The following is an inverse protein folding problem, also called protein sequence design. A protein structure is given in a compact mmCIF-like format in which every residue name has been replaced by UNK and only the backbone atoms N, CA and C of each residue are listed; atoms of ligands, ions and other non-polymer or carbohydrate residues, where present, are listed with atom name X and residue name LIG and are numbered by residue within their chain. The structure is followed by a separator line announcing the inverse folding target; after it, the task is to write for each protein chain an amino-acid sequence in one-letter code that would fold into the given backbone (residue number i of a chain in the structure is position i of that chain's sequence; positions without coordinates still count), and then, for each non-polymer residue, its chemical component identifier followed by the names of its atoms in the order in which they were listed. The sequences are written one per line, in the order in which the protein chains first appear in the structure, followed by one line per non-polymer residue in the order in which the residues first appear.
data_IF_911513378464
#
_entry.id   IF_911513378464
#
_cell.length_a   1.000
_cell.length_b   1.000
_cell.length_c   1.000
_cell.angle_alpha   90.00
_cell.angle_beta   90.00
_cell.angle_gamma   90.00
#
_symmetry.space_group_name_H-M   'P 1'
#
loop_
_entity.id
_entity.type
_entity.pdbx_description
1 polymer ?
#
# COMPACT_ATOMS: atom_id res chain seq x y z
N UNK A 1 -6.81 25.18 -12.11
CA UNK A 1 -6.64 24.58 -10.96
C UNK A 1 -6.40 23.52 -10.76
N UNK A 2 -5.43 22.98 -10.41
CA UNK A 2 -5.27 21.56 -9.93
C UNK A 2 -6.00 20.71 -8.97
N UNK A 3 -6.56 19.20 -9.01
CA UNK A 3 -7.50 19.04 -7.85
C UNK A 3 -6.06 18.45 -6.35
N UNK A 4 -6.70 19.01 -5.46
CA UNK A 4 -5.76 19.42 -4.36
C UNK A 4 -5.68 17.66 -3.63
N UNK A 5 -7.05 16.90 -3.70
CA UNK A 5 -7.14 15.60 -3.29
C UNK A 5 -7.50 14.74 -4.21
N UNK A 6 -6.74 13.64 -4.39
CA UNK A 6 -6.50 12.89 -5.45
C UNK A 6 -7.05 11.17 -4.79
N UNK A 7 -7.91 10.48 -5.95
CA UNK A 7 -8.78 9.16 -4.91
C UNK A 7 -8.03 8.10 -5.65
N UNK A 8 -7.79 7.40 -4.64
CA UNK A 8 -7.29 6.24 -5.14
C UNK A 8 -7.87 4.40 -5.20
N UNK A 9 -7.70 3.45 -6.05
CA UNK A 9 -7.88 2.54 -5.65
C UNK A 9 -6.81 1.29 -5.89
N UNK A 10 -6.57 0.32 -4.80
CA UNK A 10 -5.62 -0.55 -4.64
C UNK A 10 -5.81 -1.31 -4.60
N UNK A 11 -6.05 -3.18 -5.61
CA UNK A 11 -6.10 -4.20 -5.11
C UNK A 11 -4.83 -4.99 -5.37
N UNK A 12 -4.56 -5.54 -4.05
CA UNK A 12 -3.30 -6.56 -3.52
C UNK A 12 -4.20 -7.92 -3.80
N UNK A 13 -2.84 -8.31 -5.01
CA UNK A 13 -2.98 -10.09 -5.23
C UNK A 13 -2.38 -10.98 -4.08
N UNK A 14 -2.48 -11.88 -3.67
CA UNK A 14 -1.55 -12.80 -2.92
C UNK A 14 -2.03 -14.48 -2.95
N UNK A 15 -1.21 -14.98 -2.82
CA UNK A 15 -1.88 -16.74 -2.50
C UNK A 15 -3.23 -16.72 -1.37
N UNK A 16 -3.87 -17.73 -1.74
CA UNK A 16 -5.04 -17.92 -0.70
C UNK A 16 -4.70 -18.52 0.36
N UNK A 17 -3.35 -18.59 0.89
CA UNK A 17 -2.78 -18.35 2.55
C UNK A 17 -1.89 -17.28 2.79
N UNK A 18 -2.21 -16.27 1.59
CA UNK A 18 -1.46 -14.92 1.96
C UNK A 18 0.36 -14.92 1.99
N UNK A 19 0.77 -15.61 1.70
CA UNK A 19 2.34 -15.61 1.83
C UNK A 19 3.39 -14.47 1.36
N UNK A 20 2.50 -13.76 0.85
CA UNK A 20 3.11 -12.35 0.39
C UNK A 20 3.30 -11.38 1.96
N UNK A 21 2.14 -12.00 2.13
CA UNK A 21 1.62 -10.98 3.67
C UNK A 21 2.09 -12.07 4.75
N UNK A 22 2.65 -13.19 4.75
CA UNK A 22 3.25 -13.85 6.06
C UNK A 22 4.86 -13.13 5.59
N UNK A 23 5.44 -13.71 4.79
CA UNK A 23 6.75 -13.03 4.73
C UNK A 23 6.41 -11.14 4.55
N UNK A 24 5.90 -10.60 5.16
CA UNK A 24 5.95 -8.94 5.23
C UNK A 24 5.70 -9.23 6.99
N UNK A 25 5.04 -10.19 7.58
CA UNK A 25 4.97 -9.85 8.87
C UNK A 25 6.07 -10.64 10.09
N UNK A 26 6.53 -11.84 8.91
CA UNK A 26 7.68 -12.42 9.76
C UNK A 26 8.71 -11.66 9.20
N UNK A 27 8.98 -10.85 8.51
CA UNK A 27 10.04 -9.18 8.18
C UNK A 27 10.81 -10.47 7.37
N UNK A 28 10.72 -10.82 6.60
CA UNK A 28 11.36 -11.74 5.87
C UNK A 28 12.03 -10.73 4.72
N UNK A 29 13.91 -10.82 4.56
CA UNK A 29 14.64 -9.43 4.40
C UNK A 29 13.94 -9.36 3.12
N UNK A 30 13.89 -10.62 2.03
CA UNK A 30 13.64 -10.67 0.24
C UNK A 30 12.04 -10.77 0.52
N UNK A 31 11.39 -9.79 0.06
CA UNK A 31 9.64 -9.85 -0.24
C UNK A 31 9.38 -9.03 -1.12
N UNK A 32 7.84 -9.84 -1.95
CA UNK A 32 6.98 -9.02 -2.90
C UNK A 32 5.71 -8.70 -2.40
N UNK A 33 5.25 -7.92 -3.63
CA UNK A 33 3.82 -7.35 -3.05
C UNK A 33 3.29 -7.15 -4.71
N UNK A 34 2.49 -7.56 -5.04
CA UNK A 34 1.38 -7.52 -6.59
C UNK A 34 0.30 -6.41 -6.45
N UNK A 35 0.50 -5.57 -7.06
CA UNK A 35 -1.14 -5.06 -7.23
C UNK A 35 -1.56 -4.65 -8.10
N UNK A 36 -2.92 -4.35 -8.70
CA UNK A 36 -3.68 -3.42 -9.35
C UNK A 36 -3.76 -1.89 -8.75
N UNK A 37 -3.22 -0.97 -9.72
CA UNK A 37 -4.02 0.48 -9.06
C UNK A 37 -4.62 0.97 -10.07
N UNK A 38 -5.58 2.09 -9.36
CA UNK A 38 -6.04 2.98 -10.20
C UNK A 38 -5.86 4.54 -9.85
N UNK A 39 -5.71 5.60 -10.36
CA UNK A 39 -5.38 6.96 -9.91
C UNK A 39 -6.64 7.62 -10.48
N UNK A 40 -7.75 7.66 -9.63
CA UNK A 40 -9.47 7.42 -10.06
C UNK A 40 -9.50 8.99 -10.87
N UNK A 41 -8.95 10.08 -10.62
CA UNK A 41 -8.78 11.49 -11.36
C UNK A 41 -8.57 11.08 -12.87
N UNK A 42 -7.45 10.59 -12.66
CA UNK A 42 -7.25 10.43 -14.14
C UNK A 42 -7.30 9.34 -15.46
N UNK A 43 -8.18 8.16 -14.88
CA UNK A 43 -8.36 7.14 -15.20
C UNK A 43 -7.24 6.09 -15.62
N UNK A 44 -6.06 6.49 -14.78
CA UNK A 44 -4.33 5.28 -15.07
C UNK A 44 -4.97 4.36 -14.55
N UNK A 45 -4.48 3.10 -14.67
CA UNK A 45 -4.35 1.76 -14.01
C UNK A 45 -3.50 1.29 -14.69
N UNK A 46 -2.44 0.35 -13.01
CA UNK A 46 -1.22 -0.11 -13.10
C UNK A 46 -1.38 -1.40 -12.87
N UNK A 47 -0.47 -1.90 -13.14
CA UNK A 47 -0.06 -3.43 -12.16
C UNK A 47 1.15 -3.38 -12.16
N UNK A 48 1.48 -3.01 -10.52
CA UNK A 48 2.69 -2.76 -10.08
C UNK A 48 3.45 -4.09 -9.40
N UNK A 49 4.66 -4.37 -9.27
CA UNK A 49 5.51 -5.36 -8.44
C UNK A 49 6.49 -4.48 -7.49
N UNK A 50 6.05 -4.55 -6.50
CA UNK A 50 7.59 -4.41 -5.35
C UNK A 50 7.91 -5.37 -4.72
N UNK A 51 9.72 -4.90 -5.19
CA UNK A 51 10.52 -6.36 -4.54
C UNK A 51 11.44 -5.21 -3.84
N UNK A 52 11.47 -6.16 -2.42
CA UNK A 52 12.25 -5.39 -1.18
C UNK A 52 13.60 -6.39 -1.43
N UNK A 53 14.59 -6.02 -1.54
CA UNK A 53 15.93 -6.89 -1.12
C UNK A 53 16.16 -7.10 -0.20
N UNK A 54 17.43 -7.87 0.31
CA UNK A 54 18.30 -8.00 1.74
C UNK A 54 19.14 -6.77 2.14
N UNK A 55 19.08 -6.10 0.84
CA UNK A 55 20.19 -4.83 1.44
C UNK A 55 19.03 -3.95 1.35
N UNK A 56 18.01 -3.88 1.95
CA UNK A 56 17.14 -2.67 2.31
C UNK A 56 16.04 -1.65 1.42
N UNK A 57 16.74 -2.51 -0.54
CA UNK A 57 16.26 -1.44 -1.58
C UNK A 57 14.60 -1.50 -1.47
N UNK A 58 14.01 -1.10 -2.55
CA UNK A 58 12.80 -1.28 -2.34
C UNK A 58 12.73 -0.95 -4.20
N UNK A 59 12.44 -1.69 -5.38
CA UNK A 59 12.68 -1.73 -6.64
C UNK A 59 11.22 -1.51 -6.86
N UNK A 60 10.39 -0.84 -7.64
CA UNK A 60 9.23 -0.64 -8.35
C UNK A 60 9.09 -0.99 -9.58
N UNK A 61 8.22 -2.55 -10.13
CA UNK A 61 8.42 -2.19 -11.55
C UNK A 61 6.69 -1.77 -11.77
N UNK A 62 6.50 -1.34 -13.23
CA UNK A 62 4.91 -1.30 -13.69
C UNK A 62 4.60 -0.79 -14.89
N UNK A 63 3.77 -2.35 -15.20
CA UNK A 63 2.84 -2.01 -16.62
C UNK A 63 1.56 -1.02 -16.09
N UNK A 64 1.51 -0.20 -17.51
CA UNK A 64 -0.67 -0.07 -17.66
C UNK A 64 -1.38 -1.12 -17.80
N UNK A 65 -2.28 -0.73 -17.45
CA UNK A 65 -3.54 -1.55 -17.50
C UNK A 65 -4.60 -0.98 -18.00
N UNK A 66 -5.62 -1.10 -18.65
CA UNK A 66 -6.79 -0.68 -18.72
C UNK A 66 -7.76 -0.88 -17.20
N UNK A 67 -8.65 -0.34 -16.88
CA UNK A 67 -9.39 0.24 -15.69
C UNK A 67 -10.21 -1.16 -15.54
N UNK A 68 -10.52 -1.63 -17.02
CA UNK A 68 -12.05 -2.53 -16.64
C UNK A 68 -10.70 -3.87 -16.31
N UNK A 69 -9.68 -4.10 -16.21
CA UNK A 69 -8.86 -4.98 -15.82
C UNK A 69 -8.41 -5.23 -14.59
N UNK A 70 -8.92 -4.01 -13.74
CA UNK A 70 -8.76 -3.82 -12.21
C UNK A 70 -8.84 -4.87 -11.35
N UNK A 71 -10.49 -5.46 -11.52
CA UNK A 71 -10.58 -6.55 -10.56
C UNK A 71 -9.85 -8.04 -10.90
N UNK A 72 -9.31 -8.20 -12.15
CA UNK A 72 -9.07 -9.47 -12.60
C UNK A 72 -8.00 -9.17 -13.73
N UNK A 73 -6.97 -8.27 -13.37
CA UNK A 73 -5.39 -7.90 -14.30
C UNK A 73 -4.93 -9.33 -14.67
N UNK A 74 -4.79 -10.98 -13.83
CA UNK A 74 -4.36 -11.61 -14.31
C UNK A 74 -4.96 -12.50 -15.37
N UNK A 75 -6.15 -12.14 -15.62
CA UNK A 75 -6.56 -12.89 -16.68
C UNK A 75 -6.09 -12.43 -18.21
N UNK A 76 -5.48 -11.08 -18.30
CA UNK A 76 -5.13 -10.36 -19.41
C UNK A 76 -3.51 -11.32 -19.45
N UNK A 77 -3.41 -11.70 -20.71
CA UNK A 77 -1.72 -11.62 -21.41
C UNK A 77 -0.62 -11.01 -20.77
N UNK A 78 -0.89 -9.58 -21.08
CA UNK A 78 0.46 -8.54 -20.85
C UNK A 78 0.72 -8.81 -19.43
N UNK A 79 -0.03 -8.50 -18.51
CA UNK A 79 0.07 -8.34 -17.19
C UNK A 79 0.44 -9.71 -16.63
N UNK A 80 -0.37 -10.86 -16.78
CA UNK A 80 -0.06 -12.26 -16.95
C UNK A 80 1.69 -12.24 -16.74
N UNK A 81 1.99 -12.00 -18.34
CA UNK A 81 3.66 -12.18 -18.87
C UNK A 81 4.31 -11.45 -17.34
N UNK A 82 4.12 -10.01 -17.43
CA UNK A 82 5.07 -9.10 -16.93
C UNK A 82 5.07 -9.66 -15.04
N UNK A 83 4.10 -10.12 -14.42
CA UNK A 83 3.93 -10.80 -13.24
C UNK A 83 4.62 -12.37 -13.14
N UNK A 84 4.33 -12.96 -14.05
CA UNK A 84 5.25 -14.63 -14.64
C UNK A 84 7.06 -14.07 -14.75
N UNK A 85 7.36 -12.90 -15.03
CA UNK A 85 8.64 -12.74 -15.41
C UNK A 85 9.53 -11.86 -14.00
N UNK A 86 8.67 -11.27 -13.56
CA UNK A 86 8.96 -10.61 -11.96
C UNK A 86 8.78 -11.10 -10.82
N UNK A 87 7.86 -12.04 -10.86
CA UNK A 87 6.94 -12.46 -9.30
C UNK A 87 7.97 -13.70 -9.11
N UNK A 88 8.03 -14.07 -8.14
CA UNK A 88 8.94 -15.60 -7.31
C UNK A 88 7.52 -16.32 -7.18
N UNK A 89 6.27 -15.95 -7.15
CA UNK A 89 5.33 -17.11 -6.89
C UNK A 89 4.44 -17.43 -8.40
N UNK A 90 4.21 -18.63 -8.01
CA UNK A 90 2.86 -19.06 -9.41
C UNK A 90 1.98 -18.32 -9.55
N UNK A 91 1.99 -17.52 -10.82
CA UNK A 91 0.73 -16.73 -11.10
C UNK A 91 -0.60 -17.37 -11.16
N UNK A 92 -0.85 -18.37 -11.27
CA UNK A 92 -1.62 -19.34 -11.35
C UNK A 92 -2.34 -19.50 -10.30
N UNK A 93 -1.86 -19.25 -9.11
CA UNK A 93 -2.61 -19.47 -7.74
C UNK A 93 -2.70 -18.01 -6.67
N UNK A 94 -2.14 -16.87 -7.23
CA UNK A 94 -2.70 -15.62 -7.17
C UNK A 94 -3.65 -15.01 -7.36
N UNK A 95 -4.42 -14.79 -6.37
CA UNK A 95 -5.83 -14.62 -5.96
C UNK A 95 -5.93 -13.10 -5.99
N UNK A 96 -6.86 -12.40 -6.30
CA UNK A 96 -7.65 -10.63 -5.68
C UNK A 96 -7.68 -11.17 -3.84
N UNK A 97 -6.92 -10.64 -2.90
CA UNK A 97 -7.40 -10.30 -1.88
C UNK A 97 -7.54 -9.09 -1.08
N UNK A 98 -7.21 -8.10 -1.07
CA UNK A 98 -7.48 -6.92 0.18
C UNK A 98 -7.19 -5.68 -1.39
N UNK A 99 -8.56 -4.97 -1.13
CA UNK A 99 -9.14 -3.75 -1.84
C UNK A 99 -8.77 -2.73 -1.26
N UNK A 100 -7.93 -1.53 -1.70
CA UNK A 100 -7.93 -0.57 -0.17
C UNK A 100 -8.13 0.87 -1.13
N UNK A 101 -9.28 1.39 -0.73
CA UNK A 101 -9.51 2.94 -1.26
C UNK A 101 -9.07 3.63 -0.16
N UNK A 102 -8.45 4.83 -0.70
CA UNK A 102 -8.12 6.18 0.52
C UNK A 102 -7.99 7.67 -1.14
N UNK A 103 -7.63 8.60 -0.22
CA UNK A 103 -7.54 9.73 -0.46
C UNK A 103 -6.09 10.72 -0.44
N UNK A 104 -5.77 11.20 -1.08
CA UNK A 104 -3.92 11.49 -0.62
C UNK A 104 -3.93 13.16 -1.61
N UNK A 105 -3.15 13.82 -0.82
CA UNK A 105 -2.50 15.10 -0.84
C UNK A 105 -1.29 14.54 -1.21
N UNK A 106 -0.85 15.40 -2.00
CA UNK A 106 0.56 15.35 -2.60
C UNK A 106 1.39 16.38 -2.63
N UNK A 107 2.32 16.63 -1.64
CA UNK A 107 3.05 17.95 -1.55
C UNK A 107 4.49 17.61 -2.13
N UNK A 108 4.99 18.74 -2.74
CA UNK A 108 6.02 18.22 -2.82
C UNK A 108 7.41 20.04 -3.17
N UNK A 109 8.39 20.20 -2.34
CA UNK A 109 8.89 21.17 -1.96
C UNK A 109 9.35 21.68 -3.54
N UNK A 110 9.72 23.10 -3.40
CA UNK A 110 10.40 23.71 -4.69
C UNK A 110 11.54 23.26 -5.47
N UNK A 111 12.40 22.96 -4.59
CA UNK A 111 13.19 22.24 -5.31
C UNK A 111 13.13 20.47 -6.17
N UNK A 112 12.18 20.11 -6.09
CA UNK A 112 11.56 19.11 -6.18
C UNK A 112 12.51 17.30 -5.51
N UNK A 113 13.52 17.68 -4.47
CA UNK A 113 13.73 16.65 -3.72
C UNK A 113 13.07 16.43 -2.53
N UNK A 114 11.90 16.64 -2.14
CA UNK A 114 11.24 16.19 -1.43
C UNK A 114 9.88 15.74 -1.69
N UNK A 115 9.14 14.40 -1.30
CA UNK A 115 7.69 14.53 -1.65
C UNK A 115 6.67 14.46 -0.59
N UNK A 116 5.52 14.87 -0.05
CA UNK A 116 5.20 14.12 1.44
C UNK A 116 3.52 13.92 0.86
N UNK A 117 3.52 12.82 0.89
CA UNK A 117 1.94 12.30 0.66
C UNK A 117 1.19 12.32 2.55
N UNK A 118 0.08 12.49 1.57
CA UNK A 118 -0.97 12.67 2.94
C UNK A 118 -2.25 11.92 2.94
N UNK A 119 -2.08 10.14 3.22
CA UNK A 119 -3.18 9.41 2.72
C UNK A 119 -4.49 9.55 3.87
N UNK A 120 -5.57 9.79 3.55
CA UNK A 120 -6.56 10.05 4.47
C UNK A 120 -8.06 9.26 4.13
N UNK A 121 -9.22 8.72 4.55
CA UNK A 121 -10.21 8.27 4.64
C UNK A 121 -10.38 6.86 3.81
N UNK A 122 -9.36 5.93 4.91
CA UNK A 122 -8.73 4.56 4.54
C UNK A 122 -9.30 3.43 4.55
N UNK A 123 -10.47 3.26 3.62
CA UNK A 123 -10.75 1.48 3.80
C UNK A 123 -10.72 0.76 3.13
N UNK A 124 -11.13 -0.72 3.50
CA UNK A 124 -10.10 -1.91 3.11
C UNK A 124 -11.62 -2.93 2.69
N UNK A 125 -11.71 -3.55 1.48
CA UNK A 125 -12.49 -4.81 1.34
C UNK A 125 -11.91 -6.16 1.05
N UNK A 126 -11.91 -6.86 2.11
CA UNK A 126 -10.80 -8.01 1.20
C UNK A 126 -12.33 -8.96 0.44
N UNK A 127 -11.48 -9.26 -0.43
CA UNK A 127 -12.28 -9.88 -1.70
C UNK A 127 -12.06 -11.35 -1.58
N UNK A 128 -11.19 -12.13 -0.53
CA UNK A 128 -11.63 -13.55 -0.34
C UNK A 128 -12.21 -13.70 1.33
N UNK A 129 -12.27 -12.95 1.95
CA UNK A 129 -13.29 -13.08 2.87
C UNK A 129 -14.84 -12.61 3.34
N UNK A 130 -14.76 -11.37 1.99
CA UNK A 130 -16.02 -10.73 2.09
C UNK A 130 -16.04 -9.74 3.40
N UNK A 131 -15.06 -9.86 3.82
CA UNK A 131 -14.90 -8.66 4.93
C UNK A 131 -14.53 -7.36 4.78
N UNK A 132 -15.23 -5.98 5.55
CA UNK A 132 -14.22 -5.21 4.73
C UNK A 132 -14.54 -4.27 6.43
N UNK A 133 -13.40 -3.41 6.21
CA UNK A 133 -13.29 -2.47 7.41
C UNK A 133 -12.83 -1.13 7.04
N UNK A 134 -12.90 0.11 8.45
CA UNK A 134 -12.85 1.25 7.25
C UNK A 134 -12.10 2.07 8.64
N UNK A 135 -10.73 2.57 8.57
CA UNK A 135 -10.15 3.50 9.47
C UNK A 135 -9.97 5.13 9.43
N UNK A 136 -11.37 5.81 9.48
CA UNK A 136 -11.64 6.83 9.46
C UNK A 136 -10.59 8.02 9.71
N UNK A 137 -10.22 7.88 11.18
CA UNK A 137 -9.02 8.68 11.62
C UNK A 137 -7.76 8.35 11.97
N UNK A 138 -7.47 7.66 10.86
CA UNK A 138 -6.00 7.16 10.39
C UNK A 138 -5.50 8.02 9.39
N UNK A 139 -4.41 9.06 9.95
CA UNK A 139 -3.67 9.52 8.56
C UNK A 139 -2.53 9.06 8.44
N UNK A 140 -2.43 8.64 7.12
CA UNK A 140 -0.70 8.26 7.08
C UNK A 140 0.07 9.10 5.74
N UNK A 141 1.16 9.24 6.70
CA UNK A 141 2.01 10.30 6.36
C UNK A 141 3.00 9.75 6.13
N UNK A 142 3.77 9.74 4.34
CA UNK A 142 5.04 9.18 3.67
C UNK A 142 5.60 10.68 3.21
N UNK A 143 7.18 10.25 3.60
CA UNK A 143 8.29 11.43 3.57
C UNK A 143 8.70 10.80 2.31
N UNK A 144 9.54 11.27 1.08
CA UNK A 144 10.37 10.47 0.23
C UNK A 144 11.52 11.69 0.51
N UNK A 145 12.27 11.41 0.61
CA UNK A 145 13.48 12.67 -0.07
C UNK A 145 15.12 12.22 -0.70
N UNK A 146 15.61 12.87 -1.66
CA UNK A 146 16.56 12.66 -2.44
C UNK A 146 17.64 12.14 -1.47
N UNK A 147 18.55 11.56 -1.21
CA UNK A 147 19.73 11.37 -0.77
C UNK A 147 19.64 11.63 0.65
N UNK A 148 20.86 12.09 1.65
CA UNK A 148 20.95 12.54 3.14
C UNK A 148 21.07 13.66 3.35
N UNK A 149 20.41 14.72 2.30
CA UNK A 149 20.19 16.51 2.35
C UNK A 149 18.96 16.75 3.62
N UNK A 150 19.57 17.93 4.19
CA UNK A 150 18.23 18.17 5.13
C UNK A 150 16.96 18.65 4.64
N UNK A 151 15.74 17.81 5.25
CA UNK A 151 14.59 17.97 5.00
C UNK A 151 13.68 18.92 5.75
N UNK A 152 13.13 19.94 5.15
CA UNK A 152 12.26 20.70 5.49
C UNK A 152 10.59 20.12 6.13
N UNK A 153 9.91 19.51 5.60
CA UNK A 153 8.94 18.45 5.57
C UNK A 153 9.28 17.56 7.30
N UNK A 154 10.35 17.25 7.25
CA UNK A 154 10.95 16.11 8.13
C UNK A 154 10.82 17.16 9.76
N UNK A 155 11.89 18.23 9.36
CA UNK A 155 11.10 19.54 10.57
C UNK A 155 9.75 19.90 11.14
N UNK A 156 9.28 19.83 10.12
CA UNK A 156 7.62 20.03 10.39
C UNK A 156 7.00 18.91 11.13
N UNK A 157 7.64 17.77 10.81
CA UNK A 157 6.91 16.34 11.37
C UNK A 157 7.50 16.55 12.42
N UNK A 158 8.67 16.52 13.06
CA UNK A 158 9.36 16.80 14.86
C UNK A 158 8.64 17.44 15.30
N UNK A 159 8.45 19.08 14.50
CA UNK A 159 7.86 20.03 15.70
C UNK A 159 6.43 19.67 15.90
N UNK A 160 5.88 18.73 15.23
CA UNK A 160 4.44 18.10 15.96
C UNK A 160 4.70 17.42 16.05
N UNK A 161 5.70 17.05 16.55
CA UNK A 161 5.72 15.54 17.31
C UNK A 161 5.74 14.21 16.72
N UNK A 162 4.95 14.26 15.34
CA UNK A 162 4.76 13.32 14.38
C UNK A 162 5.93 12.32 14.77
N UNK A 163 6.17 11.21 15.20
CA UNK A 163 6.88 9.79 15.38
C UNK A 163 7.05 8.96 14.39
N UNK A 164 8.15 8.74 13.39
CA UNK A 164 7.67 7.54 12.32
C UNK A 164 7.70 6.28 12.64
N UNK A 165 6.70 5.73 11.75
CA UNK A 165 5.95 4.65 12.26
C UNK A 165 5.98 3.71 10.68
N UNK A 166 6.58 2.27 11.03
CA UNK A 166 6.10 0.94 9.87
C UNK A 166 4.99 1.01 9.66
N UNK A 167 4.27 1.54 8.62
CA UNK A 167 2.70 0.66 8.41
C UNK A 167 3.09 0.26 6.68
N UNK A 168 1.89 -0.63 6.79
CA UNK A 168 1.49 -1.31 5.22
C UNK A 168 0.15 -1.47 5.18
N UNK A 169 -0.76 -0.63 3.96
CA UNK A 169 -1.53 -0.39 4.12
C UNK A 169 -2.25 -1.98 3.84
N UNK A 170 -1.70 -2.84 2.54
CA UNK A 170 -2.03 -4.30 2.47
C UNK A 170 -1.64 -5.28 3.70
N UNK A 171 -0.79 -4.78 4.25
CA UNK A 171 -0.78 -5.58 5.34
C UNK A 171 -2.08 -5.68 6.75
N UNK A 172 -2.07 -4.20 6.96
CA UNK A 172 -3.15 -3.90 7.91
C UNK A 172 -4.23 -3.87 7.17
N UNK A 173 -4.73 -3.94 6.13
CA UNK A 173 -6.19 -4.31 5.29
C UNK A 173 -6.00 -5.99 5.77
N UNK A 174 -5.66 -6.49 5.35
CA UNK A 174 -5.38 -7.86 5.32
C UNK A 174 -6.02 -8.08 7.33
N UNK A 175 -5.17 -7.61 7.92
CA UNK A 175 -5.23 -7.98 9.51
C UNK A 175 -6.55 -7.24 9.79
N UNK A 176 -7.17 -6.53 9.52
CA UNK A 176 -8.62 -5.53 9.83
C UNK A 176 -9.67 -6.37 9.45
N UNK A 177 -9.53 -7.56 8.36
CA UNK A 177 -10.53 -8.22 7.17
C UNK A 177 -10.48 -9.46 7.12
N UNK A 178 -9.45 -10.08 7.93
CA UNK A 178 -9.12 -11.53 7.92
C UNK A 178 -8.80 -11.96 9.35
N UNK A 179 -9.53 -12.37 10.34
CA UNK A 179 -9.57 -12.64 11.63
C UNK A 179 -9.07 -13.67 11.87
N UNK A 180 -8.62 -14.56 11.01
CA UNK A 180 -7.92 -15.65 11.26
C UNK A 180 -6.41 -15.56 10.96
N UNK A 181 -6.37 -14.29 10.09
CA UNK A 181 -4.96 -14.51 10.14
C UNK A 181 -3.56 -14.31 10.99
N UNK A 182 -2.54 -14.76 11.06
CA UNK A 182 -1.38 -14.61 11.94
C UNK A 182 -1.48 -13.13 11.83
N UNK A 183 -1.73 -12.34 13.18
CA UNK A 183 -1.15 -10.97 13.56
C UNK A 183 -0.67 -10.77 14.65
N UNK A 184 0.02 -11.40 15.27
CA UNK A 184 0.42 -11.35 16.59
C UNK A 184 1.27 -9.67 16.76
N UNK A 185 2.52 -10.13 15.33
CA UNK A 185 3.08 -8.62 15.01
C UNK A 185 2.72 -7.38 14.86
N UNK A 186 1.06 -7.19 14.83
CA UNK A 186 0.53 -5.78 14.54
C UNK A 186 -0.77 -5.70 15.81
N UNK A 187 -0.99 -6.81 16.74
CA UNK A 187 -1.13 -6.07 17.85
C UNK A 187 -1.28 -4.97 18.49
N UNK A 188 0.32 -4.59 18.32
CA UNK A 188 0.69 -3.00 19.31
C UNK A 188 0.37 -1.88 18.07
N UNK A 189 0.51 -2.36 16.74
CA UNK A 189 0.17 -1.60 15.62
C UNK A 189 -1.46 -1.06 15.47
N UNK A 190 -2.77 -2.41 15.85
CA UNK A 190 -4.01 -2.03 15.93
C UNK A 190 -4.32 -1.14 16.92
N UNK A 191 -3.57 -1.39 18.39
CA UNK A 191 -3.55 -0.47 19.85
C UNK A 191 -3.54 0.85 19.67
N UNK A 192 -2.33 1.16 18.66
CA UNK A 192 -2.49 2.31 18.77
C UNK A 192 -3.11 3.37 17.61
N UNK A 193 -3.72 2.56 16.48
CA UNK A 193 -4.52 3.28 15.18
C UNK A 193 -6.14 3.53 16.27
N UNK A 194 -6.55 2.19 16.97
CA UNK A 194 -7.67 2.24 17.94
C UNK A 194 -7.77 3.32 18.84
N UNK A 195 -6.42 3.52 19.64
CA UNK A 195 -6.56 4.55 20.50
C UNK A 195 -6.48 6.05 19.91
N UNK A 196 -6.40 6.21 18.65
CA UNK A 196 -5.79 7.62 17.50
C UNK A 196 -8.02 7.71 17.50
N UNK A 197 -8.86 6.91 17.58
CA UNK A 197 -10.42 7.25 17.54
C UNK A 197 -10.93 7.43 18.47
N UNK A 198 -9.81 7.33 20.06
CA UNK A 198 -10.85 7.26 21.21
C UNK A 198 -10.97 8.95 21.55
N UNK A 199 -9.14 9.58 20.95
CA UNK A 199 -9.14 10.59 21.37
C UNK A 199 -9.32 11.64 21.03
N UNK A 200 -10.61 11.25 20.42
CA UNK A 200 -11.46 13.16 19.33
C UNK A 200 -12.93 12.90 19.96
#
# INVERSE_FOLDING_TARGET
MGKRIAHYNTLYYDTPDAQMYVAHHDRKLTRQKLRARIYCDTGAAFCEIKNKNNKKRTKKKRIPIEVSQFGDMLAYTEARTFVTEKLHYEVSSLIPQVENEFDRITLVNKGRTERLTIDSDIRFINRHTGLSAAVPDLVIIELKQDGNIPSFFKRVLLALRIKPKRISKYCLGTVLTNPEIKANRFKRKLRYINKLSQNI
#
